data_IF_637081325658
#
_entry.id   IF_637081325658
#
_cell.length_a   1.000
_cell.length_b   1.000
_cell.length_c   1.000
_cell.angle_alpha   90.00
_cell.angle_beta   90.00
_cell.angle_gamma   90.00
#
_symmetry.space_group_name_H-M   'P 1'
#
loop_
_entity.id
_entity.type
_entity.pdbx_description
1 polymer ?
#
# COMPACT_ATOMS: atom_id res chain seq x y z
N UNK A 1 -9.57 -21.13 2.00
CA UNK A 1 -9.97 -20.37 0.81
C UNK A 1 -9.44 -20.28 -0.38
N UNK A 2 -9.62 -20.60 -1.55
CA UNK A 2 -8.75 -20.57 -2.67
C UNK A 2 -8.43 -19.20 -3.52
N UNK A 3 -7.08 -18.93 -3.23
CA UNK A 3 -6.82 -17.48 -3.79
C UNK A 3 -7.10 -17.44 -5.37
N UNK A 4 -7.62 -16.21 -5.67
CA UNK A 4 -7.62 -15.65 -7.27
C UNK A 4 -7.06 -15.09 -7.91
N UNK A 5 -6.58 -15.49 -8.74
CA UNK A 5 -5.13 -14.82 -9.48
C UNK A 5 -6.00 -13.56 -10.56
N UNK A 6 -5.10 -12.37 -10.39
CA UNK A 6 -6.09 -11.14 -10.93
C UNK A 6 -5.77 -11.60 -12.29
N UNK A 7 -6.11 -10.95 -13.86
CA UNK A 7 -5.53 -10.93 -14.35
C UNK A 7 -4.59 -9.56 -14.84
N UNK A 8 -3.43 -9.41 -15.58
CA UNK A 8 -2.03 -8.38 -15.02
C UNK A 8 -1.50 -8.67 -14.10
N UNK A 9 -1.71 -9.36 -13.11
CA UNK A 9 -0.53 -9.77 -12.23
C UNK A 9 -0.94 -9.48 -10.94
N UNK A 10 -1.71 -9.99 -9.64
CA UNK A 10 -1.74 -10.29 -8.91
C UNK A 10 -2.74 -11.25 -7.75
N UNK A 11 -2.66 -11.41 -6.36
CA UNK A 11 -3.53 -12.74 -6.05
C UNK A 11 -4.81 -11.51 -4.93
N UNK A 12 -5.70 -12.29 -5.08
CA UNK A 12 -6.52 -11.88 -4.53
C UNK A 12 -7.20 -12.84 -3.22
N UNK A 13 -7.09 -12.94 -2.29
CA UNK A 13 -7.96 -13.04 -0.59
C UNK A 13 -8.92 -12.50 -0.51
N UNK A 14 -9.89 -13.64 -0.10
CA UNK A 14 -11.20 -13.20 0.70
C UNK A 14 -11.55 -13.38 1.65
N UNK A 15 -12.06 -12.39 2.07
CA UNK A 15 -12.55 -12.50 3.89
C UNK A 15 -14.26 -13.09 3.22
N UNK A 16 -14.46 -14.11 4.80
CA UNK A 16 -15.81 -14.79 4.70
C UNK A 16 -16.98 -13.55 4.73
N UNK A 17 -17.22 -12.20 5.01
CA UNK A 17 -17.92 -11.32 4.44
C UNK A 17 -17.77 -10.64 3.49
N UNK A 18 -18.78 -10.69 2.41
CA UNK A 18 -18.60 -10.55 1.07
C UNK A 18 -18.43 -8.86 1.04
N UNK A 19 -19.05 -7.81 2.16
CA UNK A 19 -19.01 -6.48 2.16
C UNK A 19 -17.90 -6.05 3.12
N UNK A 20 -16.78 -6.94 3.83
CA UNK A 20 -15.70 -6.58 3.98
C UNK A 20 -14.52 -5.52 3.08
N UNK A 21 -13.88 -4.56 3.64
CA UNK A 21 -13.05 -3.82 3.12
C UNK A 21 -12.00 -4.41 2.57
N UNK A 22 -11.63 -3.99 0.98
CA UNK A 22 -10.79 -4.31 -0.05
C UNK A 22 -9.75 -3.39 -0.02
N UNK A 23 -8.39 -4.56 0.54
CA UNK A 23 -7.05 -3.53 0.82
C UNK A 23 -6.40 -4.13 -0.65
N UNK A 24 -5.86 -2.79 -1.08
CA UNK A 24 -4.88 -2.97 -2.56
C UNK A 24 -3.51 -2.02 -2.39
N UNK A 25 -2.72 -3.68 -2.29
CA UNK A 25 -1.59 -3.73 -1.63
C UNK A 25 -0.62 -3.64 -2.80
N UNK A 26 0.47 -2.73 -2.77
CA UNK A 26 1.13 -2.93 -3.74
C UNK A 26 3.07 -3.00 -2.95
N UNK A 27 3.73 -4.19 -3.23
CA UNK A 27 5.17 -4.15 -2.57
C UNK A 27 5.96 -3.60 -2.96
N UNK A 28 6.88 -3.86 -2.11
CA UNK A 28 8.14 -3.22 -3.19
C UNK A 28 9.14 -3.55 -4.11
N UNK A 29 10.14 -3.34 -4.50
CA UNK A 29 10.71 -4.11 -5.26
C UNK A 29 11.26 -5.53 -4.80
N UNK A 30 11.48 -6.40 -5.97
CA UNK A 30 11.78 -7.91 -5.84
C UNK A 30 13.21 -7.66 -4.89
N UNK A 31 13.27 -8.61 -3.53
CA UNK A 31 14.54 -8.65 -3.05
C UNK A 31 14.79 -10.19 -2.67
N UNK A 32 15.87 -10.54 -3.05
CA UNK A 32 16.96 -12.07 -3.06
C UNK A 32 15.92 -12.45 -4.23
N UNK A 33 15.15 -12.38 -5.11
CA UNK A 33 14.13 -13.66 -6.55
C UNK A 33 12.92 -13.72 -5.72
N UNK A 34 12.57 -13.34 -4.37
CA UNK A 34 11.50 -13.17 -3.86
C UNK A 34 10.36 -12.20 -4.47
N UNK A 35 9.56 -12.70 -5.12
CA UNK A 35 8.37 -11.36 -6.03
C UNK A 35 7.63 -11.04 -4.19
N UNK A 36 7.76 -9.11 -4.89
CA UNK A 36 6.80 -8.46 -4.02
C UNK A 36 5.87 -8.96 -3.23
N UNK A 37 5.07 -9.89 -4.16
CA UNK A 37 3.49 -10.20 -3.94
C UNK A 37 3.49 -10.93 -2.76
N UNK A 38 5.04 -11.97 -2.79
CA UNK A 38 5.15 -13.52 -1.93
C UNK A 38 5.20 -12.67 -0.94
N UNK A 39 6.57 -11.54 -0.42
CA UNK A 39 6.52 -11.57 0.76
C UNK A 39 5.32 -10.68 1.58
N UNK A 40 4.92 -9.79 1.40
CA UNK A 40 3.86 -9.16 1.48
C UNK A 40 2.57 -9.98 2.64
N UNK A 41 2.40 -10.95 1.46
CA UNK A 41 1.31 -11.96 2.37
C UNK A 41 2.08 -12.02 3.70
N UNK A 42 3.18 -12.57 4.23
CA UNK A 42 3.64 -12.67 5.70
C UNK A 42 2.86 -11.92 6.36
N UNK A 43 2.88 -10.54 5.93
CA UNK A 43 2.42 -9.41 6.50
C UNK A 43 0.48 -9.51 6.44
N UNK A 44 -0.04 -9.53 5.19
CA UNK A 44 -1.27 -9.24 5.19
C UNK A 44 -2.47 -10.68 5.68
N UNK A 45 -1.59 -11.92 5.70
CA UNK A 45 -2.02 -13.10 6.59
C UNK A 45 -2.94 -12.76 7.48
N UNK A 46 -2.03 -11.87 8.61
CA UNK A 46 -2.61 -11.47 9.51
C UNK A 46 -3.94 -10.65 10.01
N UNK A 47 -4.52 -9.91 8.56
CA UNK A 47 -5.95 -9.58 9.25
C UNK A 47 -6.73 -10.05 7.75
N UNK A 48 -6.28 -10.99 6.94
CA UNK A 48 -7.00 -11.48 6.31
C UNK A 48 -8.09 -12.06 6.44
N UNK A 49 -9.06 -12.46 7.52
CA UNK A 49 -9.95 -12.40 7.76
C UNK A 49 -11.28 -10.99 8.21
N UNK A 50 -10.47 -10.20 8.42
CA UNK A 50 -11.35 -8.99 8.28
C UNK A 50 -11.27 -8.32 6.60
N UNK A 51 -10.27 -8.57 5.86
CA UNK A 51 -10.32 -7.75 4.68
C UNK A 51 -10.33 -8.55 3.27
N UNK A 52 -11.24 -8.02 2.61
CA UNK A 52 -10.37 -8.68 1.15
C UNK A 52 -9.17 -8.05 0.93
N UNK A 53 -8.20 -8.58 0.37
CA UNK A 53 -6.70 -8.85 0.39
C UNK A 53 -6.37 -8.43 -0.91
N UNK A 54 -6.30 -7.94 -2.04
CA UNK A 54 -5.43 -8.26 -3.32
C UNK A 54 -3.68 -7.49 -3.13
N UNK A 55 -3.04 -8.41 -3.08
CA UNK A 55 -1.38 -8.09 -3.54
C UNK A 55 -1.08 -8.11 -5.07
N UNK A 56 -0.78 -7.10 -5.30
CA UNK A 56 0.10 -7.59 -6.27
C UNK A 56 1.17 -7.44 -7.08
N UNK A 57 1.42 -8.43 -7.65
CA UNK A 57 2.65 -8.94 -7.97
C UNK A 57 3.62 -7.94 -8.72
N UNK A 58 4.77 -7.88 -8.38
CA UNK A 58 5.64 -6.69 -8.56
C UNK A 58 5.53 -6.52 -10.32
N UNK A 59 5.27 -5.13 -10.70
CA UNK A 59 5.60 -4.61 -12.06
C UNK A 59 4.29 -4.83 -12.64
N UNK A 60 3.31 -5.37 -12.43
CA UNK A 60 2.24 -6.57 -13.21
C UNK A 60 0.53 -5.50 -13.16
N UNK A 61 0.72 -4.76 -12.44
CA UNK A 61 -0.62 -4.00 -12.17
C UNK A 61 -0.19 -2.27 -11.90
N UNK A 62 0.26 -1.66 -13.28
CA UNK A 62 0.44 -0.53 -13.64
C UNK A 62 -0.20 0.12 -14.10
N UNK A 63 -1.37 0.92 -13.37
CA UNK A 63 -2.00 2.03 -13.71
C UNK A 63 -3.75 1.74 -13.76
N UNK A 64 -4.30 2.64 -14.52
CA UNK A 64 -5.99 2.62 -14.78
C UNK A 64 -6.41 1.45 -14.94
N UNK A 65 -5.85 0.58 -16.21
CA UNK A 65 -6.18 -0.77 -16.43
C UNK A 65 -6.24 -1.71 -15.52
N UNK A 66 -5.14 -2.23 -14.78
CA UNK A 66 -4.94 -2.86 -13.69
C UNK A 66 -5.91 -2.76 -12.44
N UNK A 67 -5.73 -1.33 -12.13
CA UNK A 67 -6.85 -1.44 -11.19
C UNK A 67 -8.47 -1.61 -11.80
N UNK A 68 -9.18 -1.17 -12.82
CA UNK A 68 -10.31 -2.02 -13.27
C UNK A 68 -10.20 -3.12 -13.00
N UNK A 69 -9.50 -3.91 -14.20
CA UNK A 69 -9.12 -5.85 -14.28
C UNK A 69 -9.61 -6.47 -12.87
N UNK A 70 -8.95 -5.26 -11.59
CA UNK A 70 -9.28 -5.81 -10.10
C UNK A 70 -10.78 -5.74 -10.10
N UNK A 71 -10.83 -4.12 -9.82
CA UNK A 71 -12.52 -4.26 -9.70
C UNK A 71 -13.36 -5.13 -10.47
N UNK A 72 -13.60 -5.78 -12.01
CA UNK A 72 -14.10 -6.37 -12.15
C UNK A 72 -14.06 -7.86 -11.78
N UNK A 73 -13.25 -7.96 -11.21
CA UNK A 73 -12.78 -9.54 -10.57
C UNK A 73 -13.15 -9.35 -9.71
N UNK A 74 -13.35 -8.63 -8.74
CA UNK A 74 -13.91 -8.50 -7.03
C UNK A 74 -15.29 -8.42 -7.31
N UNK A 75 -16.06 -7.66 -9.00
CA UNK A 75 -17.41 -8.02 -8.94
C UNK A 75 -17.51 -8.96 -9.17
N UNK A 76 -17.41 -9.78 -10.09
CA UNK A 76 -17.70 -11.17 -10.55
C UNK A 76 -17.21 -12.34 -9.24
N UNK A 77 -16.91 -12.10 -8.23
CA UNK A 77 -16.63 -12.65 -7.53
C UNK A 77 -17.77 -12.44 -6.10
N UNK A 78 -18.74 -11.82 -6.61
CA UNK A 78 -20.23 -11.26 -5.69
C UNK A 78 -19.52 -10.46 -4.59
N UNK A 79 -18.46 -9.82 -4.61
CA UNK A 79 -18.11 -8.87 -3.65
C UNK A 79 -18.23 -7.51 -3.32
N UNK A 80 -18.79 -7.02 -2.35
CA UNK A 80 -19.19 -6.17 -2.62
C UNK A 80 -18.55 -4.91 -1.24
N UNK A 81 -16.90 -4.63 -1.46
CA UNK A 81 -16.24 -4.10 -0.34
C UNK A 81 -17.26 -2.83 0.27
N UNK A 82 -17.16 -2.97 1.46
CA UNK A 82 -17.93 -1.39 1.85
C UNK A 82 -17.06 -0.21 2.09
N UNK A 83 -15.66 -0.34 1.30
CA UNK A 83 -14.57 0.75 1.42
C UNK A 83 -13.35 -0.04 0.83
N UNK A 84 -12.62 1.36 0.66
CA UNK A 84 -11.63 0.37 -0.26
C UNK A 84 -10.34 1.17 0.70
N UNK A 85 -8.82 0.13 0.96
CA UNK A 85 -8.00 1.17 1.22
C UNK A 85 -6.94 0.47 0.47
N UNK A 86 -6.00 1.28 0.41
CA UNK A 86 -4.64 1.69 -0.74
C UNK A 86 -3.08 1.25 0.71
N UNK A 87 -2.63 0.70 0.12
CA UNK A 87 -1.30 0.06 0.94
C UNK A 87 -0.30 -0.22 -0.18
N UNK A 88 0.65 1.25 0.38
CA UNK A 88 1.94 1.07 -0.36
C UNK A 88 3.03 1.17 0.28
N UNK A 89 4.00 -0.09 0.19
CA UNK A 89 5.14 -0.33 0.34
C UNK A 89 6.66 -0.10 -0.09
N UNK A 90 7.49 0.59 0.49
CA UNK A 90 8.45 0.74 -0.33
C UNK A 90 8.34 1.34 -2.15
N UNK A 91 9.25 0.97 -3.00
CA UNK A 91 8.70 0.58 -4.38
C UNK A 91 7.73 0.36 -5.22
N UNK A 92 6.49 -0.04 -3.90
CA UNK A 92 5.41 -0.07 -4.25
C UNK A 92 4.58 1.29 -4.80
N UNK A 93 4.84 2.44 -4.50
CA UNK A 93 4.79 3.37 -5.00
C UNK A 93 4.69 3.98 -6.53
N UNK A 94 5.35 3.81 -7.25
CA UNK A 94 5.76 3.66 -8.89
C UNK A 94 4.10 2.75 -8.89
N UNK A 95 3.51 1.91 -8.82
CA UNK A 95 2.03 1.07 -9.30
C UNK A 95 1.18 2.15 -8.97
N UNK A 96 1.58 2.18 -7.49
CA UNK A 96 0.44 2.99 -6.71
C UNK A 96 -0.01 4.28 -7.34
N UNK A 97 0.67 5.18 -7.84
CA UNK A 97 0.90 6.94 -8.37
C UNK A 97 -0.11 6.20 -9.92
N UNK A 98 -0.14 4.83 -10.37
CA UNK A 98 -0.67 4.97 -11.52
C UNK A 98 -2.21 4.64 -11.31
N UNK A 99 -2.62 3.86 -10.28
CA UNK A 99 -3.40 3.49 -9.51
C UNK A 99 -4.26 5.03 -9.19
N UNK A 100 -3.81 5.98 -7.91
CA UNK A 100 -4.02 7.24 -8.03
C UNK A 100 -4.32 8.16 -8.74
N UNK A 101 -3.33 7.94 -9.99
CA UNK A 101 -3.85 8.81 -10.96
C UNK A 101 -4.74 8.84 -11.94
N UNK A 102 -5.64 7.19 -12.32
CA UNK A 102 -6.74 6.82 -12.78
C UNK A 102 -7.78 6.56 -11.92
N UNK A 103 -7.59 6.03 -10.73
CA UNK A 103 -8.70 6.36 -9.77
C UNK A 103 -9.23 7.10 -9.16
N UNK A 104 -8.38 8.25 -8.75
CA UNK A 104 -8.15 9.37 -8.09
C UNK A 104 -7.99 8.29 -6.83
N UNK A 105 -7.55 9.46 -5.45
CA UNK A 105 -7.22 9.36 -4.17
C UNK A 105 -8.63 9.36 -3.44
N UNK A 106 -9.61 10.11 -3.70
CA UNK A 106 -11.09 10.27 -3.01
C UNK A 106 -11.34 9.05 -2.92
N UNK A 107 -11.63 7.94 -3.93
CA UNK A 107 -11.53 6.50 -3.66
C UNK A 107 -11.30 5.55 -2.34
N UNK A 108 -10.28 5.93 -2.09
CA UNK A 108 -9.38 5.38 -0.59
C UNK A 108 -9.73 6.08 0.51
N UNK A 109 -10.57 5.07 1.01
CA UNK A 109 -11.21 5.58 2.94
C UNK A 109 -10.15 6.06 3.61
N UNK A 110 -8.57 5.25 3.25
CA UNK A 110 -7.52 4.94 3.80
C UNK A 110 -6.26 4.99 2.78
N UNK A 111 -5.28 5.68 3.22
CA UNK A 111 -3.88 5.58 2.18
C UNK A 111 -3.26 5.35 3.54
N UNK A 112 -2.25 3.90 3.47
CA UNK A 112 -1.00 3.71 3.87
C UNK A 112 0.24 3.57 3.27
N UNK A 113 1.02 4.47 3.46
CA UNK A 113 2.26 4.96 3.16
C UNK A 113 3.04 4.52 4.01
N UNK A 114 3.98 3.14 3.44
CA UNK A 114 4.70 2.11 4.37
C UNK A 114 6.16 2.03 4.32
N UNK A 115 7.02 3.42 4.79
CA UNK A 115 8.72 3.08 3.92
C UNK A 115 8.92 3.12 2.55
N UNK A 116 8.49 4.13 2.23
CA UNK A 116 8.19 4.16 0.95
C UNK A 116 9.32 5.42 0.11
N UNK A 117 10.21 4.73 -0.57
CA UNK A 117 11.16 5.20 -1.81
C UNK A 117 10.67 6.58 -1.88
N UNK A 118 10.94 7.67 -1.18
CA UNK A 118 11.19 8.72 -2.07
C UNK A 118 12.93 9.08 -2.65
N UNK A 119 12.92 8.69 -4.48
CA UNK A 119 13.76 8.82 -5.34
C UNK A 119 13.73 9.89 -6.07
N UNK A 120 14.57 11.40 -6.09
CA UNK A 120 14.15 12.36 -6.72
C UNK A 120 13.18 13.33 -5.90
N UNK A 121 13.26 14.33 -6.52
CA UNK A 121 12.68 15.99 -6.52
C UNK A 121 11.13 14.88 -6.88
N UNK A 122 10.85 14.79 -7.82
CA UNK A 122 9.49 14.90 -8.18
C UNK A 122 8.33 14.09 -8.03
N UNK A 123 9.41 12.43 -7.53
CA UNK A 123 8.02 11.75 -6.47
C UNK A 123 7.88 12.16 -5.11
N UNK A 124 9.13 13.22 -4.44
CA UNK A 124 9.01 13.84 -2.85
C UNK A 124 7.92 14.71 -3.33
N UNK A 125 7.58 15.58 -4.19
CA UNK A 125 6.67 16.96 -4.74
C UNK A 125 5.36 15.99 -4.73
N UNK A 126 5.20 14.83 -5.59
CA UNK A 126 3.79 13.83 -5.91
C UNK A 126 3.63 13.55 -4.39
N UNK A 127 4.21 13.54 -3.46
CA UNK A 127 3.72 12.93 -1.95
C UNK A 127 3.56 13.93 -1.49
N UNK A 128 4.01 14.92 -1.28
CA UNK A 128 3.89 16.25 -0.61
C UNK A 128 2.44 16.58 -0.83
N UNK A 129 2.24 16.15 -2.51
CA UNK A 129 0.82 17.06 -2.91
C UNK A 129 -0.42 15.95 -2.46
N UNK A 130 -0.21 14.42 -2.58
CA UNK A 130 -1.14 13.37 -2.14
C UNK A 130 -0.98 13.71 -0.54
N UNK A 131 -0.31 13.99 0.15
CA UNK A 131 -0.59 14.76 1.85
C UNK A 131 -1.01 15.59 1.87
N UNK A 132 -1.04 16.73 1.08
CA UNK A 132 -1.51 18.26 1.63
C UNK A 132 -3.31 17.45 1.13
N UNK A 133 -3.51 16.79 0.40
CA UNK A 133 -4.82 17.03 -0.26
C UNK A 133 -6.08 16.12 0.32
N UNK A 134 -4.77 15.06 1.71
CA UNK A 134 -5.31 13.34 1.93
C UNK A 134 -4.92 13.56 3.49
N UNK A 135 -4.32 14.49 3.92
CA UNK A 135 -3.80 14.16 5.41
C UNK A 135 -5.06 13.50 5.98
N UNK A 136 -6.00 13.69 6.29
CA UNK A 136 -7.12 13.31 6.98
C UNK A 136 -7.04 11.98 6.78
N UNK A 137 -6.95 10.77 5.57
CA UNK A 137 -6.56 9.61 5.08
C UNK A 137 -5.48 8.86 5.42
N UNK A 138 -4.52 9.04 5.47
CA UNK A 138 -3.02 8.79 5.07
C UNK A 138 -2.56 8.72 6.75
N UNK A 139 -1.86 6.85 6.67
CA UNK A 139 -0.92 6.79 7.99
C UNK A 139 0.49 6.28 7.02
N UNK A 140 1.06 7.06 7.55
CA UNK A 140 2.95 6.89 7.01
C UNK A 140 3.46 5.97 8.51
N UNK A 141 4.03 5.11 7.76
CA UNK A 141 5.09 4.61 8.85
C UNK A 141 6.23 4.36 8.05
N UNK A 142 7.20 4.68 9.09
CA UNK A 142 8.61 5.07 8.30
C UNK A 142 9.71 5.07 9.31
N UNK A 143 11.15 4.83 8.45
CA UNK A 143 12.36 4.36 9.21
C UNK A 143 13.44 5.30 8.80
N UNK A 144 14.53 5.46 9.66
CA UNK A 144 15.80 6.48 8.88
C UNK A 144 16.11 5.86 7.91
N UNK A 145 15.93 5.08 7.10
CA UNK A 145 16.52 4.33 5.86
C UNK A 145 16.49 5.54 4.64
N UNK A 146 17.72 5.58 4.46
CA UNK A 146 18.63 6.49 3.37
C UNK A 146 18.03 8.41 3.40
N UNK A 147 19.69 9.06 3.55
CA UNK A 147 19.90 9.68 4.04
C UNK A 147 19.08 11.10 2.67
N UNK A 148 18.97 11.04 1.57
CA UNK A 148 18.21 11.42 0.67
C UNK A 148 16.54 11.69 0.50
N UNK A 149 16.51 11.18 1.52
CA UNK A 149 14.67 11.16 1.83
C UNK A 149 14.41 11.89 3.12
N UNK A 150 14.99 12.23 3.79
CA UNK A 150 15.19 12.65 5.38
C UNK A 150 14.16 14.15 5.07
N UNK A 151 14.53 14.91 4.25
CA UNK A 151 13.37 16.43 4.44
C UNK A 151 12.31 15.55 3.84
N UNK A 152 11.91 15.29 2.58
CA UNK A 152 10.26 14.71 2.46
C UNK A 152 9.90 13.81 3.44
N UNK A 153 10.36 12.80 4.33
CA UNK A 153 9.95 12.00 5.49
C UNK A 153 9.48 13.10 6.55
N UNK A 154 10.55 13.64 6.91
CA UNK A 154 10.42 15.05 8.14
C UNK A 154 9.05 15.75 7.26
N UNK A 155 8.94 16.30 6.25
CA UNK A 155 7.99 17.25 6.29
C UNK A 155 6.46 16.43 6.19
N UNK A 156 6.47 14.66 5.69
CA UNK A 156 5.19 13.99 5.71
C UNK A 156 4.92 14.12 7.40
N UNK A 157 5.73 13.74 8.11
CA UNK A 157 6.05 12.90 9.82
C UNK A 157 5.17 14.68 10.16
N UNK A 158 5.48 16.06 9.73
CA UNK A 158 5.21 16.99 10.37
C UNK A 158 3.93 17.36 9.73
N UNK A 159 3.16 17.13 8.88
CA UNK A 159 1.73 17.11 8.07
C UNK A 159 0.92 16.09 9.59
N UNK A 160 1.33 14.86 9.23
CA UNK A 160 0.38 13.79 9.40
C UNK A 160 0.17 13.92 11.41
N UNK A 161 1.22 14.33 11.96
CA UNK A 161 1.59 14.73 13.18
C UNK A 161 1.60 12.84 13.86
N UNK A 162 2.16 12.66 15.04
CA UNK A 162 2.56 11.80 15.88
C UNK A 162 1.46 10.48 15.68
N UNK A 163 0.47 10.71 15.81
CA UNK A 163 -0.64 9.42 15.72
C UNK A 163 -0.77 8.93 14.29
N UNK A 164 -0.34 9.61 13.25
CA UNK A 164 -0.32 9.16 11.91
C UNK A 164 0.98 9.24 11.09
N UNK A 165 2.13 9.75 11.68
CA UNK A 165 3.46 9.53 11.17
C UNK A 165 4.23 8.76 12.36
N UNK A 166 4.41 7.32 12.34
CA UNK A 166 5.04 6.02 12.95
C UNK A 166 6.29 6.40 12.70
N UNK A 167 7.46 6.64 13.32
CA UNK A 167 8.57 6.26 13.04
C UNK A 167 9.13 4.70 13.57
N UNK A 168 9.43 4.12 12.99
CA UNK A 168 10.03 3.02 13.31
C UNK A 168 11.66 3.08 13.68
N UNK A 169 12.29 3.11 15.07
CA UNK A 169 13.70 3.14 14.87
C UNK A 169 14.37 2.62 14.35
N UNK A 170 15.26 2.23 14.25
CA UNK A 170 16.65 1.59 13.69
C UNK A 170 16.67 1.61 12.09
N UNK A 171 17.90 0.86 11.74
CA UNK A 171 18.31 1.12 10.00
C UNK A 171 18.51 -0.09 9.51
N UNK A 172 18.44 -0.43 8.28
CA UNK A 172 18.16 -1.54 7.89
C UNK A 172 17.29 -2.12 6.78
N UNK A 173 17.93 -2.90 5.94
CA UNK A 173 16.44 -4.24 5.76
C UNK A 173 15.85 -4.81 6.26
N UNK A 174 16.07 -4.96 7.47
CA UNK A 174 14.91 -5.97 8.35
C UNK A 174 14.31 -4.78 9.36
N UNK A 175 15.00 -3.76 9.55
CA UNK A 175 13.96 -2.33 9.95
C UNK A 175 13.12 -2.01 8.62
N UNK A 176 13.40 -2.15 7.77
CA UNK A 176 12.31 -1.51 6.40
C UNK A 176 11.42 -2.47 6.38
N UNK A 177 11.80 -3.59 5.98
CA UNK A 177 10.69 -5.05 5.87
C UNK A 177 9.79 -4.98 7.47
N UNK A 178 10.30 -4.34 8.57
CA UNK A 178 9.19 -4.48 9.88
C UNK A 178 8.26 -3.54 9.87
N UNK A 179 8.24 -2.76 9.40
CA UNK A 179 7.67 -1.24 8.94
C UNK A 179 5.95 -1.98 8.53
N UNK A 180 6.01 -2.70 8.00
CA UNK A 180 4.91 -3.64 7.61
C UNK A 180 4.45 -4.25 8.97
N UNK A 181 4.64 -5.03 9.69
CA UNK A 181 4.52 -5.22 11.10
C UNK A 181 3.57 -4.03 12.11
N UNK A 182 4.05 -2.92 12.03
CA UNK A 182 3.90 -2.22 12.68
C UNK A 182 2.79 -1.10 11.58
N UNK A 183 2.59 -0.97 10.48
CA UNK A 183 1.57 -0.24 9.76
C UNK A 183 0.26 -1.34 9.83
N UNK A 184 0.38 -2.76 9.59
CA UNK A 184 -0.67 -3.80 9.51
C UNK A 184 -1.14 -3.73 10.76
N UNK A 185 -0.79 -3.44 12.16
CA UNK A 185 -1.15 -2.90 13.39
C UNK A 185 -2.34 -2.34 13.45
N UNK A 186 -2.41 -1.06 12.57
CA UNK A 186 -2.61 0.59 12.55
C UNK A 186 -4.16 -0.05 11.69
N UNK A 187 -4.18 -1.15 11.06
CA UNK A 187 -5.08 -0.83 9.86
C UNK A 187 -6.77 -1.59 10.75
N UNK A 188 -7.70 -0.55 10.77
CA UNK A 188 -9.12 -0.66 11.37
C UNK A 188 -10.03 -0.72 9.93
#
# INVERSE_FOLDING_TARGET
>A
MADIHIPGGGKLSKAADAGAPLMVVFGGINVGGITSGHYMWNYMNTIKDRFHIFVAQSNAVNGPHSYRSLMKTVEAQGLTPSRQILYLFSGGYGPGMGVLAGAGPALFSSIYLVDIWMGGSSVADFYKTLVDANAAKITYVHTKFGANNEKARDYIASKLGSQRAILVEGKGMDVHMGTNTVAVRTVQ
#
